data_IF_501972722531
#
_entry.id   IF_501972722531
#
_cell.length_a   1.000
_cell.length_b   1.000
_cell.length_c   1.000
_cell.angle_alpha   90.00
_cell.angle_beta   90.00
_cell.angle_gamma   90.00
#
_symmetry.space_group_name_H-M   'P 1'
#
loop_
_entity.id
_entity.type
_entity.pdbx_description
1 polymer ?
#
# COMPACT_ATOMS: atom_id res chain seq x y z
N UNK A 1 -30.07 -23.53 -26.32
CA UNK A 1 -29.57 -23.37 -28.21
C UNK A 1 -29.79 -22.89 -28.70
N UNK A 2 -31.12 -22.39 -29.12
CA UNK A 2 -31.53 -21.63 -30.33
C UNK A 2 -31.48 -20.12 -29.35
N UNK A 3 -31.80 -19.54 -28.14
CA UNK A 3 -31.90 -18.34 -27.56
C UNK A 3 -30.29 -17.97 -27.79
N UNK A 4 -29.61 -18.95 -27.35
CA UNK A 4 -28.00 -18.53 -27.49
C UNK A 4 -27.42 -17.91 -28.90
N UNK A 5 -27.92 -18.97 -29.99
CA UNK A 5 -27.64 -17.83 -31.17
C UNK A 5 -28.12 -17.19 -31.10
N UNK A 6 -29.43 -16.92 -31.27
CA UNK A 6 -30.02 -15.51 -31.35
C UNK A 6 -29.03 -14.09 -30.77
N UNK A 7 -28.37 -14.14 -29.39
CA UNK A 7 -27.83 -14.04 -28.55
C UNK A 7 -26.70 -13.43 -29.45
N UNK A 8 -25.61 -14.46 -29.88
CA UNK A 8 -24.40 -14.26 -30.47
C UNK A 8 -24.51 -13.59 -31.65
N UNK A 9 -26.29 -14.00 -32.34
CA UNK A 9 -26.12 -13.42 -33.77
C UNK A 9 -26.21 -11.76 -33.63
N UNK A 10 -27.12 -10.75 -32.21
CA UNK A 10 -27.54 -9.58 -32.20
C UNK A 10 -25.56 -9.04 -31.48
N UNK A 11 -25.43 -10.17 -31.04
CA UNK A 11 -24.07 -9.43 -30.24
C UNK A 11 -23.38 -9.31 -31.10
N UNK A 12 -23.16 -9.74 -32.63
CA UNK A 12 -21.72 -9.56 -33.53
C UNK A 12 -22.70 -9.00 -34.74
N UNK A 13 -23.67 -8.70 -35.01
CA UNK A 13 -24.16 -7.68 -36.17
C UNK A 13 -25.16 -7.09 -36.20
N UNK A 14 -26.11 -6.36 -34.87
CA UNK A 14 -26.95 -5.42 -34.60
C UNK A 14 -26.28 -4.43 -35.05
N UNK A 15 -27.16 -3.82 -35.25
CA UNK A 15 -26.79 -1.93 -35.69
C UNK A 15 -26.81 -0.81 -34.22
N UNK A 16 -27.91 -1.59 -34.07
CA UNK A 16 -28.12 -0.65 -32.29
C UNK A 16 -27.06 -1.61 -31.07
N UNK A 17 -26.52 -0.44 -30.48
CA UNK A 17 -25.06 -0.51 -29.45
C UNK A 17 -25.42 -1.41 -28.86
N UNK A 18 -26.74 -1.03 -27.99
CA UNK A 18 -27.22 -1.23 -26.70
C UNK A 18 -28.08 -3.06 -26.70
N UNK A 19 -28.66 -2.90 -28.25
CA UNK A 19 -28.65 -4.32 -28.30
C UNK A 19 -27.75 -5.80 -28.09
N UNK A 20 -26.44 -5.35 -28.77
CA UNK A 20 -25.41 -5.70 -28.50
C UNK A 20 -25.14 -5.93 -27.46
N UNK A 21 -24.93 -5.00 -26.56
CA UNK A 21 -24.06 -4.83 -25.19
C UNK A 21 -25.21 -6.09 -24.25
N UNK A 22 -26.76 -5.89 -24.61
CA UNK A 22 -27.56 -6.50 -23.65
C UNK A 22 -27.23 -8.42 -24.12
N UNK A 23 -27.08 -8.36 -25.35
CA UNK A 23 -26.94 -9.82 -25.54
C UNK A 23 -25.56 -10.14 -25.09
N UNK A 24 -24.19 -9.42 -25.04
CA UNK A 24 -23.07 -9.73 -24.63
C UNK A 24 -23.62 -10.11 -22.81
N UNK A 25 -24.48 -9.27 -22.38
CA UNK A 25 -24.83 -9.68 -20.78
C UNK A 25 -25.55 -10.32 -20.50
N UNK A 26 -26.45 -10.96 -21.42
CA UNK A 26 -27.31 -12.17 -21.26
C UNK A 26 -26.47 -13.25 -21.49
N UNK A 27 -25.20 -13.37 -23.05
CA UNK A 27 -24.11 -14.14 -22.73
C UNK A 27 -24.17 -14.67 -21.56
N UNK A 28 -23.19 -13.74 -21.08
CA UNK A 28 -22.14 -14.08 -19.76
C UNK A 28 -23.35 -14.01 -18.90
N UNK A 29 -24.29 -14.26 -18.63
CA UNK A 29 -25.39 -15.03 -17.33
C UNK A 29 -25.70 -16.19 -17.90
N UNK A 30 -25.62 -16.46 -18.63
CA UNK A 30 -25.50 -18.02 -19.48
C UNK A 30 -24.21 -19.01 -19.29
N UNK A 31 -23.38 -18.32 -19.51
CA UNK A 31 -21.53 -18.88 -19.35
C UNK A 31 -21.08 -18.75 -17.97
N UNK A 32 -22.06 -18.63 -16.50
CA UNK A 32 -22.07 -18.94 -15.43
C UNK A 32 -22.54 -19.73 -15.17
N UNK A 33 -22.68 -20.90 -15.94
CA UNK A 33 -23.29 -22.21 -16.31
C UNK A 33 -22.29 -23.12 -16.53
N UNK A 34 -21.84 -22.56 -18.01
CA UNK A 34 -21.17 -23.19 -18.64
C UNK A 34 -20.08 -22.03 -19.12
N UNK A 35 -19.25 -22.14 -18.77
CA UNK A 35 -17.89 -20.85 -19.31
C UNK A 35 -17.14 -21.48 -20.91
N UNK A 36 -17.49 -22.45 -21.50
CA UNK A 36 -17.90 -22.92 -22.96
C UNK A 36 -18.07 -21.40 -23.75
N UNK A 37 -19.67 -21.26 -23.27
CA UNK A 37 -20.69 -20.69 -24.05
C UNK A 37 -19.89 -19.30 -24.61
N UNK A 38 -18.99 -18.72 -23.49
CA UNK A 38 -18.72 -17.24 -23.43
C UNK A 38 -17.35 -17.32 -24.97
N UNK A 39 -17.01 -18.18 -25.21
CA UNK A 39 -15.86 -18.92 -26.71
C UNK A 39 -16.35 -18.08 -27.66
N UNK A 40 -17.66 -17.82 -27.83
CA UNK A 40 -18.27 -17.25 -29.13
C UNK A 40 -18.46 -15.38 -28.56
N UNK A 41 -18.00 -15.02 -27.80
CA UNK A 41 -17.35 -13.28 -27.20
C UNK A 41 -16.21 -12.96 -27.79
N UNK A 42 -14.92 -14.18 -27.92
CA UNK A 42 -13.42 -13.97 -28.16
C UNK A 42 -13.83 -13.62 -29.46
N UNK A 43 -14.29 -13.26 -30.44
CA UNK A 43 -13.93 -12.55 -31.56
C UNK A 43 -14.56 -10.73 -31.76
N UNK A 44 -15.12 -10.52 -30.44
CA UNK A 44 -15.34 -9.72 -30.29
C UNK A 44 -14.71 -8.43 -29.49
N UNK A 45 -13.67 -9.40 -28.78
CA UNK A 45 -12.52 -8.40 -28.07
C UNK A 45 -11.75 -7.56 -29.24
N UNK A 46 -11.72 -7.61 -30.24
CA UNK A 46 -11.66 -6.77 -32.11
C UNK A 46 -12.20 -6.00 -32.57
N UNK A 47 -13.60 -6.23 -32.27
CA UNK A 47 -14.44 -5.04 -32.68
C UNK A 47 -14.24 -4.32 -32.58
N UNK A 48 -14.84 -2.86 -33.67
CA UNK A 48 -14.80 -1.43 -33.73
C UNK A 48 -14.75 -0.68 -32.75
N UNK A 49 -16.35 -0.91 -32.06
CA UNK A 49 -16.55 -0.32 -30.75
C UNK A 49 -15.96 -0.72 -29.88
N UNK A 50 -14.92 0.04 -29.00
CA UNK A 50 -14.32 0.39 -28.02
C UNK A 50 -15.34 -0.60 -26.70
N UNK A 51 -16.95 0.32 -26.44
CA UNK A 51 -17.55 -0.33 -25.80
C UNK A 51 -18.27 -1.83 -25.79
N UNK A 52 -17.83 -2.44 -27.20
CA UNK A 52 -18.30 -4.04 -27.14
C UNK A 52 -16.98 -4.41 -26.44
N UNK A 53 -15.72 -4.12 -27.24
CA UNK A 53 -14.49 -4.64 -26.44
C UNK A 53 -14.52 -4.68 -24.99
N UNK A 54 -14.53 -3.60 -24.51
CA UNK A 54 -14.84 -3.39 -22.93
C UNK A 54 -15.93 -4.25 -22.35
N UNK A 55 -16.86 -4.26 -22.60
CA UNK A 55 -18.21 -5.21 -22.17
C UNK A 55 -17.63 -6.68 -22.08
N UNK A 56 -17.02 -6.84 -23.55
CA UNK A 56 -16.67 -8.29 -23.62
C UNK A 56 -15.62 -8.83 -23.01
N UNK A 57 -14.57 -8.12 -22.75
CA UNK A 57 -12.87 -8.44 -21.55
C UNK A 57 -13.76 -8.15 -20.28
N UNK A 58 -15.10 -7.46 -19.46
CA UNK A 58 -15.26 -7.90 -18.39
C UNK A 58 -16.29 -9.00 -18.16
N UNK A 59 -17.08 -9.29 -19.38
CA UNK A 59 -18.06 -10.22 -19.29
C UNK A 59 -16.96 -11.79 -19.19
N UNK A 60 -16.01 -12.27 -20.02
CA UNK A 60 -15.31 -13.18 -19.96
C UNK A 60 -14.28 -13.40 -19.07
N UNK A 61 -13.67 -12.05 -18.28
CA UNK A 61 -13.34 -11.96 -16.79
C UNK A 61 -14.44 -12.70 -15.84
N UNK A 62 -15.73 -12.82 -15.88
CA UNK A 62 -16.34 -13.28 -14.89
C UNK A 62 -16.55 -14.74 -15.15
N UNK A 63 -15.54 -15.47 -15.94
CA UNK A 63 -15.88 -17.03 -16.26
C UNK A 63 -14.86 -17.66 -16.16
N UNK A 64 -14.50 -18.58 -15.65
CA UNK A 64 -13.91 -19.61 -15.72
C UNK A 64 -12.62 -20.09 -16.93
N UNK A 65 -13.02 -19.22 -17.60
CA UNK A 65 -12.63 -19.64 -19.47
C UNK A 65 -11.16 -19.27 -19.82
N UNK A 66 -9.90 -19.99 -19.30
CA UNK A 66 -8.43 -20.22 -19.68
C UNK A 66 -8.44 -19.70 -21.00
N UNK A 67 -8.89 -19.69 -21.84
CA UNK A 67 -8.64 -19.55 -23.23
C UNK A 67 -8.86 -18.19 -23.13
N UNK A 68 -9.35 -17.13 -22.51
CA UNK A 68 -9.61 -16.02 -22.32
C UNK A 68 -8.68 -14.92 -22.28
N UNK A 69 -7.69 -15.45 -21.55
CA UNK A 69 -6.69 -14.62 -20.72
C UNK A 69 -5.71 -14.21 -22.53
N UNK A 70 -5.34 -14.91 -22.77
CA UNK A 70 -4.41 -15.38 -24.05
C UNK A 70 -5.53 -13.85 -25.06
N UNK A 71 -6.43 -13.76 -25.37
CA UNK A 71 -7.27 -13.36 -26.35
C UNK A 71 -7.38 -11.73 -25.15
N UNK A 72 -7.32 -11.38 -24.36
CA UNK A 72 -7.46 -10.27 -23.64
C UNK A 72 -6.25 -9.79 -23.36
N UNK A 73 -5.11 -10.40 -23.17
CA UNK A 73 -3.42 -10.17 -23.20
C UNK A 73 -3.61 -8.57 -24.15
N UNK A 74 -3.73 -8.51 -25.49
CA UNK A 74 -3.36 -7.51 -26.44
C UNK A 74 -4.45 -6.27 -25.90
N UNK A 75 -5.08 -6.39 -25.18
CA UNK A 75 -6.22 -5.23 -24.88
C UNK A 75 -5.79 -4.11 -24.15
N UNK A 76 -4.62 -4.48 -23.51
CA UNK A 76 -3.91 -4.12 -22.26
C UNK A 76 -3.31 -3.00 -23.03
N UNK A 77 -3.11 -2.69 -24.30
CA UNK A 77 -2.61 -2.24 -25.40
C UNK A 77 -3.68 -1.19 -26.15
N UNK A 78 -4.80 -1.45 -25.96
CA UNK A 78 -5.98 -1.22 -26.75
C UNK A 78 -5.82 0.67 -26.63
N UNK A 79 -5.67 1.53 -27.92
CA UNK A 79 -6.49 3.21 -27.92
C UNK A 79 -7.13 3.18 -26.93
N UNK A 80 -7.90 2.70 -26.28
CA UNK A 80 -9.47 3.35 -25.55
C UNK A 80 -8.68 2.95 -24.07
N UNK A 81 -8.83 4.06 -22.85
CA UNK A 81 -8.53 3.28 -21.56
C UNK A 81 -9.23 2.74 -21.21
N UNK A 82 -10.48 3.19 -21.46
CA UNK A 82 -11.55 1.86 -20.81
C UNK A 82 -11.61 0.40 -21.18
N UNK A 83 -10.93 -0.01 -22.27
CA UNK A 83 -10.99 -1.22 -22.90
C UNK A 83 -9.31 -2.05 -22.03
N UNK A 84 -8.47 -1.26 -21.98
CA UNK A 84 -7.73 -1.33 -21.04
C UNK A 84 -8.11 -1.91 -19.06
N UNK A 85 -8.45 -1.09 -19.11
CA UNK A 85 -8.80 -0.80 -17.49
C UNK A 85 -9.75 -2.31 -17.46
N UNK A 86 -10.78 -2.59 -18.12
CA UNK A 86 -11.63 -3.82 -17.90
C UNK A 86 -10.71 -5.00 -18.74
N UNK A 87 -9.68 -4.67 -19.66
CA UNK A 87 -9.06 -5.75 -19.58
C UNK A 87 -8.05 -6.36 -18.59
N UNK A 88 -7.71 -5.41 -18.15
CA UNK A 88 -6.79 -5.36 -16.41
C UNK A 88 -7.45 -6.43 -15.92
N UNK A 89 -8.58 -5.93 -15.34
CA UNK A 89 -9.83 -6.37 -14.11
C UNK A 89 -10.17 -7.88 -14.77
N UNK A 90 -10.19 -7.85 -15.61
CA UNK A 90 -10.43 -9.30 -16.26
C UNK A 90 -9.50 -10.46 -16.03
N UNK A 91 -8.29 -10.49 -16.48
CA UNK A 91 -7.07 -10.55 -16.31
C UNK A 91 -6.78 -11.24 -14.51
N UNK A 92 -7.06 -10.44 -13.82
CA UNK A 92 -6.74 -10.89 -12.64
C UNK A 92 -8.27 -11.59 -11.70
N UNK A 93 -9.29 -11.55 -12.57
CA UNK A 93 -10.38 -12.44 -12.00
C UNK A 93 -9.79 -13.69 -12.83
N UNK A 94 -9.18 -14.30 -13.81
CA UNK A 94 -8.85 -15.30 -14.43
C UNK A 94 -7.71 -16.20 -13.87
N UNK A 95 -6.78 -15.47 -12.93
CA UNK A 95 -5.87 -15.59 -12.24
C UNK A 95 -4.55 -16.27 -13.16
N UNK A 96 -4.72 -15.56 -14.21
CA UNK A 96 -3.57 -15.75 -15.20
C UNK A 96 -1.87 -14.74 -15.26
N UNK A 97 -1.06 -16.09 -14.47
CA UNK A 97 0.48 -15.69 -14.44
C UNK A 97 0.61 -15.30 -16.03
N UNK A 98 0.39 -15.69 -16.52
CA UNK A 98 1.10 -14.81 -18.39
C UNK A 98 0.74 -13.23 -18.26
N UNK A 99 -0.11 -13.22 -17.48
CA UNK A 99 -1.00 -11.20 -17.31
C UNK A 99 0.21 -10.61 -16.40
N UNK A 100 1.15 -11.25 -15.44
CA UNK A 100 1.91 -10.31 -14.78
C UNK A 100 2.56 -9.08 -15.83
N UNK A 101 3.63 -9.60 -16.74
CA UNK A 101 3.99 -8.66 -17.12
C UNK A 101 3.82 -7.52 -17.79
N UNK A 102 2.66 -8.40 -18.40
CA UNK A 102 1.41 -7.37 -19.32
C UNK A 102 0.87 -6.31 -18.69
N UNK A 103 0.48 -6.40 -17.51
CA UNK A 103 0.00 -5.56 -16.58
C UNK A 103 1.32 -4.37 -15.64
N UNK A 104 2.14 -5.36 -15.28
CA UNK A 104 3.16 -4.16 -15.11
C UNK A 104 3.87 -3.32 -16.36
N UNK A 105 4.12 -3.69 -17.37
CA UNK A 105 4.44 -3.02 -18.44
C UNK A 105 3.05 -1.99 -18.60
N UNK A 106 2.06 -2.15 -18.48
CA UNK A 106 0.86 -0.91 -18.53
C UNK A 106 1.02 -0.11 -17.13
N UNK A 107 1.83 -0.62 -16.19
CA UNK A 107 2.06 0.18 -15.32
C UNK A 107 3.10 0.98 -15.67
N UNK A 108 4.41 1.19 -16.05
CA UNK A 108 5.21 1.40 -16.59
C UNK A 108 4.85 2.27 -17.93
N UNK A 109 4.05 2.45 -18.69
CA UNK A 109 3.60 2.99 -19.89
C UNK A 109 2.44 4.23 -19.27
N UNK A 110 1.85 3.74 -18.24
CA UNK A 110 1.02 4.81 -17.69
C UNK A 110 1.55 5.54 -16.85
N UNK A 111 2.77 5.42 -16.45
CA UNK A 111 3.76 6.21 -15.41
C UNK A 111 2.95 7.21 -14.17
N UNK A 112 1.59 6.10 -13.41
CA UNK A 112 0.80 7.11 -12.96
C UNK A 112 -0.02 8.28 -13.19
N UNK A 113 0.14 8.43 -14.23
CA UNK A 113 -0.79 9.99 -15.14
C UNK A 113 -2.26 9.66 -15.29
N UNK A 114 -2.83 8.33 -15.08
CA UNK A 114 -4.36 7.65 -14.81
C UNK A 114 -4.29 6.88 -13.61
N UNK A 115 -5.44 7.24 -12.89
CA UNK A 115 -5.18 7.10 -11.86
C UNK A 115 -6.31 5.46 -11.46
N UNK A 116 -6.99 5.14 -12.98
CA UNK A 116 -7.84 4.43 -13.25
C UNK A 116 -7.03 3.20 -13.85
N UNK A 117 -6.71 3.57 -14.53
CA UNK A 117 -5.94 2.30 -14.98
C UNK A 117 -4.34 1.77 -14.13
N UNK A 118 -3.76 2.62 -13.40
CA UNK A 118 -3.23 2.16 -12.40
C UNK A 118 -4.01 1.37 -11.15
N UNK A 119 -5.01 1.74 -11.24
CA UNK A 119 -6.03 0.61 -9.92
C UNK A 119 -6.61 0.26 -11.07
N UNK A 120 -7.08 -0.16 -11.64
CA UNK A 120 -6.73 -1.46 -12.61
C UNK A 120 -5.78 -2.82 -12.77
N UNK A 121 -4.79 -2.19 -12.96
CA UNK A 121 -3.49 -3.01 -13.48
C UNK A 121 -3.38 -3.57 -11.53
N UNK A 122 -3.07 -2.34 -10.76
CA UNK A 122 -3.40 -2.85 -9.26
C UNK A 122 -4.17 -4.14 -9.15
N UNK A 123 -5.63 -4.36 -9.25
CA UNK A 123 -6.59 -5.09 -9.16
C UNK A 123 -6.10 -6.25 -10.13
N UNK A 124 -5.69 -6.03 -11.26
CA UNK A 124 -5.00 -7.32 -12.01
C UNK A 124 -4.44 -8.24 -11.17
N UNK A 125 -3.50 -7.24 -11.20
CA UNK A 125 -1.92 -7.93 -10.19
C UNK A 125 -2.20 -8.69 -9.14
N UNK A 126 -3.21 -7.84 -8.09
CA UNK A 126 -3.83 -8.57 -6.84
C UNK A 126 -4.70 -9.34 -7.22
N UNK A 127 -5.67 -9.66 -7.97
CA UNK A 127 -7.02 -11.13 -8.49
C UNK A 127 -5.35 -12.05 -8.77
N UNK A 128 -4.42 -12.23 -9.61
CA UNK A 128 -3.79 -13.24 -9.91
C UNK A 128 -3.47 -13.92 -8.65
N UNK A 129 -2.68 -12.59 -7.69
CA UNK A 129 -2.06 -13.16 -6.71
C UNK A 129 -0.80 -14.01 -6.10
N UNK A 130 -0.15 -13.91 -7.44
CA UNK A 130 1.33 -14.70 -7.45
C UNK A 130 2.53 -13.47 -6.83
N UNK A 131 2.47 -13.97 -5.26
CA UNK A 131 3.58 -12.84 -4.32
C UNK A 131 4.57 -13.09 -4.81
N UNK A 132 5.57 -14.43 -5.34
CA UNK A 132 6.67 -14.78 -5.54
C UNK A 132 6.44 -14.16 -6.84
N UNK A 133 6.26 -14.15 -8.08
CA UNK A 133 6.40 -13.68 -9.16
C UNK A 133 6.24 -11.89 -9.40
N UNK A 134 5.74 -11.60 -8.08
CA UNK A 134 5.85 -9.77 -7.81
C UNK A 134 6.84 -9.69 -7.03
N UNK A 135 7.66 -10.33 -6.43
CA UNK A 135 8.91 -9.93 -5.55
C UNK A 135 9.84 -10.32 -6.26
N UNK A 136 9.87 -10.85 -7.93
CA UNK A 136 11.00 -10.94 -8.66
C UNK A 136 10.70 -9.41 -9.44
N UNK A 137 9.94 -8.73 -9.69
CA UNK A 137 9.53 -7.58 -10.55
C UNK A 137 9.93 -6.26 -9.31
N UNK A 138 10.06 -6.58 -7.89
CA UNK A 138 9.95 -5.32 -6.94
C UNK A 138 11.37 -4.78 -6.91
N UNK A 139 12.50 -4.75 -7.91
CA UNK A 139 13.30 -3.89 -7.84
C UNK A 139 13.56 -3.34 -9.09
N UNK A 140 12.21 -3.43 -10.24
CA UNK A 140 12.14 -2.65 -11.39
C UNK A 140 12.60 -1.49 -11.51
N UNK A 141 12.98 -0.74 -12.64
CA UNK A 141 13.99 0.20 -12.37
C UNK A 141 12.89 1.71 -12.99
N UNK A 142 11.33 1.29 -13.32
CA UNK A 142 10.07 2.16 -13.08
C UNK A 142 9.49 2.13 -11.95
N UNK A 143 9.49 3.30 -11.13
CA UNK A 143 8.84 3.30 -9.65
C UNK A 143 7.38 3.28 -10.03
N UNK A 144 6.49 3.67 -10.82
CA UNK A 144 5.82 3.05 -11.38
C UNK A 144 5.19 1.97 -11.27
N UNK A 145 5.84 1.12 -11.62
CA UNK A 145 5.93 -0.80 -11.84
C UNK A 145 5.97 -1.09 -10.05
N UNK A 146 6.95 -0.43 -9.22
CA UNK A 146 7.18 -0.66 -8.28
C UNK A 146 6.12 -0.33 -7.22
N UNK A 147 5.81 1.09 -7.69
CA UNK A 147 4.32 1.00 -6.87
C UNK A 147 3.38 0.48 -6.52
N UNK A 148 3.16 0.06 -8.22
CA UNK A 148 1.82 -1.14 -8.70
C UNK A 148 1.92 -2.14 -7.84
N UNK A 149 3.30 -2.97 -7.38
CA UNK A 149 3.58 -4.22 -7.35
C UNK A 149 3.30 -3.53 -5.22
N UNK A 150 3.52 -2.68 -5.06
CA UNK A 150 3.18 -2.25 -3.54
C UNK A 150 2.04 -2.46 -2.91
N UNK A 151 0.98 -1.66 -3.93
CA UNK A 151 0.07 -1.15 -3.83
C UNK A 151 -0.98 -2.98 -4.28
N UNK A 152 -0.28 -4.06 -5.11
CA UNK A 152 -1.02 -5.08 -5.16
C UNK A 152 -0.90 -6.49 -4.01
N UNK A 153 0.49 -5.98 -2.98
CA UNK A 153 0.80 -6.57 -1.99
C UNK A 153 0.23 -6.00 -0.41
N UNK A 154 -0.21 -4.69 -0.52
CA UNK A 154 -1.11 -4.13 0.10
C UNK A 154 -2.48 -4.43 0.39
N UNK A 155 -3.01 -5.14 -0.99
CA UNK A 155 -4.46 -5.37 -0.95
C UNK A 155 -4.62 -6.67 -0.98
N UNK A 156 -3.81 -8.05 -1.06
CA UNK A 156 -3.02 -8.83 -0.75
C UNK A 156 -2.90 -9.33 0.73
N UNK A 157 -2.76 -7.83 1.67
CA UNK A 157 -2.22 -8.16 2.79
C UNK A 157 -0.67 -8.95 3.34
N UNK A 158 -0.23 -8.78 2.49
CA UNK A 158 1.07 -9.58 2.29
C UNK A 158 2.27 -8.61 3.31
N UNK A 159 3.15 -9.63 4.32
CA UNK A 159 4.45 -8.67 4.70
C UNK A 159 5.70 -8.57 4.26
N UNK A 160 5.46 -9.26 2.84
CA UNK A 160 6.60 -8.69 1.66
C UNK A 160 6.71 -7.51 1.68
N UNK A 161 5.48 -6.62 1.80
CA UNK A 161 5.45 -5.20 1.46
C UNK A 161 6.79 -4.02 2.51
N UNK A 162 6.68 -4.89 2.97
CA UNK A 162 8.32 -4.85 3.91
C UNK A 162 9.29 -4.13 3.54
N UNK A 163 9.55 -4.68 2.19
CA UNK A 163 10.57 -4.55 1.54
C UNK A 163 11.13 -3.25 0.95
N UNK A 164 9.66 -2.61 0.60
CA UNK A 164 9.49 -0.96 0.18
C UNK A 164 9.98 0.01 1.10
N UNK A 165 9.81 -0.23 2.72
CA UNK A 165 10.70 0.46 3.83
C UNK A 165 12.09 0.92 3.09
N UNK A 166 12.73 0.01 1.93
CA UNK A 166 14.18 0.63 2.06
C UNK A 166 14.09 1.10 0.58
N UNK A 167 12.97 1.39 -0.35
CA UNK A 167 13.09 1.86 -1.55
C UNK A 167 13.93 3.23 -1.83
N UNK A 168 14.29 3.07 -2.98
CA UNK A 168 15.38 4.32 -3.63
C UNK A 168 14.26 5.28 -4.07
N UNK A 169 12.80 5.49 -3.87
CA UNK A 169 12.02 6.42 -4.25
C UNK A 169 11.30 6.88 -2.70
N UNK A 170 11.57 7.49 -1.83
CA UNK A 170 10.91 8.15 -1.21
C UNK A 170 9.11 7.92 -0.70
N UNK A 171 8.32 8.38 -1.86
CA UNK A 171 7.31 7.96 -1.79
C UNK A 171 7.21 6.58 -1.80
N UNK A 172 7.21 5.47 -2.51
CA UNK A 172 7.00 4.15 -1.89
C UNK A 172 7.31 3.56 -0.90
N UNK A 173 8.39 4.37 0.29
CA UNK A 173 9.19 3.73 1.83
C UNK A 173 7.50 4.68 2.62
N UNK A 174 7.14 5.70 2.09
CA UNK A 174 5.87 6.39 2.76
C UNK A 174 4.86 5.54 2.14
N UNK A 175 4.40 5.20 1.29
CA UNK A 175 3.09 4.06 0.98
C UNK A 175 3.44 2.99 1.34
N UNK A 176 4.65 2.55 1.68
CA UNK A 176 5.14 1.42 2.32
C UNK A 176 4.41 1.37 3.39
N UNK A 177 4.80 2.45 4.34
CA UNK A 177 4.36 2.53 5.94
C UNK A 177 2.83 2.90 5.90
N UNK A 178 2.39 3.73 5.46
CA UNK A 178 0.96 3.92 5.12
C UNK A 178 -0.06 2.54 4.80
N UNK A 179 0.58 2.01 4.06
CA UNK A 179 0.02 0.28 3.95
C UNK A 179 0.11 -0.78 4.69
N UNK A 180 1.40 -0.62 5.98
CA UNK A 180 1.56 -1.32 6.96
C UNK A 180 0.77 -1.23 8.09
N UNK A 181 1.05 0.40 8.00
CA UNK A 181 0.20 1.37 9.95
C UNK A 181 -0.76 0.76 9.38
N UNK A 182 -1.63 1.63 8.34
CA UNK A 182 -3.22 2.65 8.54
C UNK A 182 -4.30 1.11 8.42
N UNK A 183 -3.98 0.04 7.07
CA UNK A 183 -4.62 -0.64 7.25
C UNK A 183 -4.03 -2.20 7.46
N UNK A 184 -3.70 -2.40 8.88
CA UNK A 184 -2.83 -3.15 9.84
C UNK A 184 -2.25 -4.39 9.20
N UNK A 185 -1.23 -4.46 8.61
CA UNK A 185 -0.54 -5.72 7.94
C UNK A 185 0.63 -5.91 9.44
N UNK A 186 0.27 -6.73 10.36
CA UNK A 186 0.91 -6.92 11.43
C UNK A 186 2.35 -7.77 11.16
N UNK A 187 2.19 -8.41 10.57
CA UNK A 187 3.76 -9.28 10.32
C UNK A 187 4.84 -8.66 9.51
N UNK A 188 4.25 -7.51 9.50
CA UNK A 188 5.25 -6.13 8.80
C UNK A 188 5.78 -4.93 9.99
N UNK A 189 5.07 -5.24 11.07
CA UNK A 189 4.78 -4.12 12.27
C UNK A 189 6.20 -3.75 12.75
N UNK A 190 6.91 -5.23 12.69
CA UNK A 190 8.64 -4.99 13.58
C UNK A 190 9.15 -4.62 12.47
N UNK A 191 9.48 -4.57 11.04
CA UNK A 191 10.07 -4.17 10.01
C UNK A 191 9.99 -2.37 10.07
N UNK A 192 8.28 -2.20 10.33
CA UNK A 192 7.86 -1.25 10.09
C UNK A 192 8.72 -0.10 11.26
N UNK A 193 8.77 -0.50 12.20
CA UNK A 193 9.15 0.01 13.72
C UNK A 193 11.26 -0.33 13.36
N UNK A 194 11.53 -0.86 13.18
CA UNK A 194 12.81 -1.29 12.76
C UNK A 194 13.52 -0.37 12.03
N UNK A 195 12.86 0.81 10.55
CA UNK A 195 13.18 1.48 9.60
C UNK A 195 13.27 2.26 10.47
N UNK A 196 13.05 3.00 11.97
CA UNK A 196 13.58 4.25 12.48
C UNK A 196 15.00 4.09 12.71
N UNK A 197 15.33 3.34 12.55
CA UNK A 197 17.09 3.20 13.10
C UNK A 197 17.81 3.84 11.48
N UNK A 198 17.08 3.17 10.30
CA UNK A 198 18.02 3.56 9.46
C UNK A 198 17.31 5.32 8.96
N UNK A 199 15.94 5.34 9.76
CA UNK A 199 16.16 6.58 9.39
C UNK A 199 16.83 7.84 9.88
N UNK A 200 17.20 7.42 11.35
CA UNK A 200 18.22 7.85 12.32
C UNK A 200 19.69 8.17 11.82
N UNK A 201 20.20 7.09 10.68
CA UNK A 201 21.69 6.48 10.57
C UNK A 201 21.80 7.43 9.56
N UNK A 202 21.04 7.80 8.22
CA UNK A 202 20.97 8.46 7.17
C UNK A 202 21.86 9.77 7.39
N UNK A 203 21.24 10.76 8.07
CA UNK A 203 21.84 11.89 8.55
C UNK A 203 23.86 12.27 8.57
N UNK A 204 23.88 10.65 9.20
CA UNK A 204 25.42 10.98 9.09
C UNK A 204 26.41 10.70 7.93
N UNK A 205 25.56 10.33 6.85
CA UNK A 205 26.40 9.92 5.52
C UNK A 205 26.23 11.37 5.03
N UNK A 206 26.28 12.28 4.87
CA UNK A 206 26.40 13.60 4.15
C UNK A 206 24.99 13.37 2.96
N UNK A 207 24.28 12.61 3.34
CA UNK A 207 23.34 12.66 2.06
C UNK A 207 22.17 13.75 2.34
N UNK A 208 21.55 14.73 1.46
CA UNK A 208 20.70 15.76 1.91
C UNK A 208 19.34 14.83 2.68
N UNK A 209 18.99 15.29 4.04
CA UNK A 209 18.08 15.70 4.21
C UNK A 209 16.81 15.67 3.37
N UNK A 210 16.70 14.22 2.69
CA UNK A 210 15.35 14.60 1.65
C UNK A 210 14.21 14.85 3.14
N UNK A 211 13.46 16.35 2.67
CA UNK A 211 12.57 16.81 3.48
C UNK A 211 11.80 15.28 3.74
N UNK A 212 12.12 14.89 4.88
CA UNK A 212 11.38 13.62 5.55
C UNK A 212 9.86 13.60 5.66
N UNK A 213 9.03 12.62 5.31
CA UNK A 213 7.44 13.22 4.77
C UNK A 213 6.72 13.03 6.20
N UNK A 214 6.48 13.91 6.45
CA UNK A 214 5.74 13.83 8.38
C UNK A 214 4.80 12.72 8.50
N UNK A 215 4.27 11.95 7.32
CA UNK A 215 3.59 11.07 7.26
C UNK A 215 4.13 9.62 7.06
N UNK A 216 5.50 9.51 7.19
CA UNK A 216 6.37 8.40 7.09
C UNK A 216 6.96 8.46 8.84
N UNK A 217 7.53 9.63 9.49
CA UNK A 217 7.96 9.69 10.60
C UNK A 217 6.61 9.44 12.03
N UNK A 218 5.37 10.10 11.21
CA UNK A 218 4.30 9.51 12.15
C UNK A 218 4.15 8.02 12.26
N UNK A 219 4.17 7.39 11.21
CA UNK A 219 3.98 5.97 11.17
C UNK A 219 4.77 5.14 11.95
N UNK A 220 6.49 6.27 11.61
CA UNK A 220 7.75 5.02 12.26
C UNK A 220 7.45 5.45 13.94
N UNK A 221 7.33 5.99 14.49
CA UNK A 221 7.07 6.51 15.90
C UNK A 221 5.53 5.87 16.23
N UNK A 222 4.73 5.55 15.86
CA UNK A 222 3.77 5.32 16.11
C UNK A 222 3.89 3.78 16.01
N UNK A 223 4.20 3.07 15.20
CA UNK A 223 5.01 1.62 14.81
C UNK A 223 5.78 1.29 16.35
N UNK A 224 6.81 2.03 16.65
CA UNK A 224 7.45 1.50 17.60
C UNK A 224 6.56 1.72 18.86
N UNK A 225 5.54 2.94 19.05
CA UNK A 225 4.83 3.35 20.04
C UNK A 225 3.89 2.16 20.58
N UNK A 226 3.86 1.27 19.46
CA UNK A 226 2.67 -0.04 19.66
C UNK A 226 3.60 -0.83 19.88
N UNK A 227 5.04 -1.37 19.54
CA UNK A 227 5.75 -2.29 19.93
C UNK A 227 6.22 -2.93 21.01
N UNK A 228 6.28 -1.26 21.91
CA UNK A 228 5.76 -1.51 23.08
C UNK A 228 6.94 -1.50 24.11
N UNK A 229 8.12 -2.64 23.50
CA UNK A 229 8.81 -2.70 23.91
C UNK A 229 10.13 -2.28 24.61
N UNK A 230 11.53 -2.29 25.47
CA UNK A 230 12.61 -1.22 25.23
C UNK A 230 13.37 -0.89 24.27
N UNK A 231 13.55 -1.72 23.18
CA UNK A 231 14.38 -1.21 22.26
C UNK A 231 13.17 -0.24 21.36
N UNK A 232 12.20 -0.36 21.76
CA UNK A 232 11.10 0.87 20.86
C UNK A 232 10.74 2.21 21.85
N UNK A 233 11.01 1.65 23.14
CA UNK A 233 11.53 2.98 23.67
C UNK A 233 12.79 3.64 23.43
N UNK A 234 13.84 3.21 23.35
CA UNK A 234 15.10 3.69 22.77
C UNK A 234 14.74 4.67 21.81
N UNK A 235 14.40 3.81 20.64
CA UNK A 235 14.16 4.53 19.46
C UNK A 235 13.86 5.89 19.25
N UNK A 236 12.18 5.76 20.18
CA UNK A 236 11.41 6.75 20.11
C UNK A 236 12.68 7.96 20.76
N UNK A 237 13.16 7.53 22.01
CA UNK A 237 14.12 8.56 22.88
C UNK A 237 15.27 9.10 21.79
N UNK A 238 15.73 8.47 21.15
CA UNK A 238 17.00 8.33 20.04
C UNK A 238 16.05 9.63 18.60
N UNK A 239 15.38 9.11 18.94
CA UNK A 239 14.14 10.49 17.91
C UNK A 239 14.37 11.65 18.37
N UNK A 240 13.48 11.68 19.70
CA UNK A 240 13.16 12.84 20.72
C UNK A 240 15.05 13.75 20.35
N UNK A 241 16.07 13.20 21.01
CA UNK A 241 16.93 13.49 20.54
C UNK A 241 17.95 13.76 19.66
N UNK A 242 17.22 13.79 18.25
CA UNK A 242 18.21 13.62 16.61
C UNK A 242 17.76 14.99 16.47
N UNK A 243 18.56 15.97 16.49
CA UNK A 243 18.52 17.50 16.07
C UNK A 243 17.99 17.82 14.85
N UNK A 244 18.15 16.81 13.60
CA UNK A 244 18.22 16.96 12.47
C UNK A 244 16.21 17.16 12.02
N UNK A 245 15.81 15.78 13.29
CA UNK A 245 14.36 15.74 13.06
C UNK A 245 13.61 16.82 13.75
N UNK A 246 12.05 16.97 12.14
CA UNK A 246 11.61 17.79 12.85
C UNK A 246 10.89 18.41 14.13
N UNK A 247 10.77 19.56 14.73
CA UNK A 247 10.13 19.35 16.39
C UNK A 247 8.80 19.11 16.27
N UNK A 248 7.89 19.17 15.16
CA UNK A 248 7.10 17.97 15.15
C UNK A 248 7.26 16.63 15.78
N UNK A 249 7.65 15.95 15.26
CA UNK A 249 8.09 14.48 15.55
C UNK A 249 8.91 14.54 17.00
N UNK A 250 9.92 15.23 16.85
CA UNK A 250 10.15 15.17 18.33
C UNK A 250 9.31 15.35 19.91
N UNK A 251 8.19 16.76 19.06
CA UNK A 251 7.56 16.59 20.44
C UNK A 251 6.50 15.57 20.86
N UNK A 252 6.33 14.60 19.17
CA UNK A 252 5.50 13.57 19.56
C UNK A 252 6.02 12.46 20.13
N UNK A 253 7.38 12.14 19.68
CA UNK A 253 8.01 11.47 20.41
C UNK A 253 8.32 11.35 22.21
N UNK A 254 8.52 12.96 22.57
CA UNK A 254 8.30 13.19 24.24
C UNK A 254 6.86 13.08 24.41
N UNK A 255 5.79 13.45 24.23
CA UNK A 255 4.75 13.00 24.24
C UNK A 255 4.20 11.57 24.73
N UNK A 256 4.46 10.52 23.30
CA UNK A 256 4.88 9.20 23.66
C UNK A 256 5.60 8.56 24.85
N UNK A 257 6.83 9.22 25.11
CA UNK A 257 7.61 8.29 26.22
C UNK A 257 6.47 8.55 27.55
N UNK A 258 6.22 10.00 27.71
CA UNK A 258 5.17 10.53 28.80
C UNK A 258 4.25 9.49 29.21
N UNK A 259 3.53 9.35 28.45
CA UNK A 259 2.16 8.57 28.32
C UNK A 259 2.84 6.90 28.09
N UNK A 260 3.92 6.04 28.07
CA UNK A 260 4.29 5.14 27.84
C UNK A 260 3.78 3.90 28.59
N UNK A 261 3.48 4.47 30.09
CA UNK A 261 2.68 3.22 31.20
C UNK A 261 1.36 2.96 30.66
N UNK A 262 0.95 4.21 30.23
CA UNK A 262 -1.21 4.23 29.89
C UNK A 262 -0.95 4.89 28.67
N UNK A 263 -0.94 3.97 27.69
CA UNK A 263 -1.36 4.26 26.45
C UNK A 263 -3.19 5.32 26.12
N UNK A 264 -2.93 6.13 25.21
CA UNK A 264 -4.34 6.34 25.15
C UNK A 264 -4.93 4.85 24.01
N UNK A 265 -6.19 5.07 24.36
CA UNK A 265 -7.12 3.70 23.25
C UNK A 265 -7.08 4.47 22.18
N UNK A 266 -6.73 5.16 21.60
CA UNK A 266 -7.36 6.11 20.53
C UNK A 266 -5.55 6.12 19.60
N UNK A 267 -5.67 5.98 18.46
CA UNK A 267 -4.51 5.98 17.88
C UNK A 267 -4.19 6.97 17.37
N UNK A 268 -3.26 7.65 17.54
CA UNK A 268 -3.39 8.95 17.17
C UNK A 268 -3.14 9.56 15.58
N UNK A 269 -2.34 8.35 14.81
CA UNK A 269 -2.20 8.45 13.47
C UNK A 269 -3.37 8.37 12.47
N UNK A 270 -4.19 7.17 13.07
CA UNK A 270 -5.47 6.80 12.06
C UNK A 270 -6.74 7.24 12.74
N UNK A 271 -7.05 7.85 14.45
CA UNK A 271 -8.12 8.20 14.66
C UNK A 271 -8.89 6.88 15.31
N UNK A 272 -8.50 5.90 15.34
CA UNK A 272 -9.24 4.91 15.43
C UNK A 272 -8.88 4.25 17.06
N UNK A 273 -10.14 3.62 17.67
CA UNK A 273 -10.16 2.94 18.99
C UNK A 273 -9.40 1.36 18.80
N UNK A 274 -7.73 1.45 18.85
CA UNK A 274 -6.92 0.86 19.27
C UNK A 274 -6.13 0.42 20.25
N UNK A 275 -6.89 0.37 21.61
CA UNK A 275 -6.38 -0.04 22.87
C UNK A 275 -4.81 -0.75 23.16
N UNK A 276 -4.17 -0.11 23.69
CA UNK A 276 -2.99 -0.86 24.03
C UNK A 276 -2.62 -1.68 25.71
N UNK A 277 -2.30 -2.40 26.22
CA UNK A 277 -2.27 -2.58 27.32
C UNK A 277 -1.38 -2.05 28.12
N UNK A 278 -1.58 -1.85 29.23
CA UNK A 278 -0.73 -1.22 30.16
C UNK A 278 0.79 -1.40 30.63
N UNK A 279 1.98 -0.74 30.56
CA UNK A 279 3.20 -1.13 30.43
C UNK A 279 3.93 -0.55 31.74
N UNK A 280 5.15 -1.45 32.09
CA UNK A 280 6.24 -1.35 33.01
C UNK A 280 7.08 -0.06 32.50
N UNK A 281 7.40 0.93 33.20
CA UNK A 281 7.61 2.35 32.91
C UNK A 281 9.41 2.15 33.46
N UNK A 282 9.95 1.03 33.87
CA UNK A 282 10.66 0.72 34.61
C UNK A 282 11.99 0.90 33.82
N UNK A 283 12.15 0.49 32.46
CA UNK A 283 13.05 0.49 31.81
C UNK A 283 13.31 1.98 30.63
N UNK A 284 12.24 2.43 30.57
CA UNK A 284 12.23 3.90 29.87
C UNK A 284 12.52 5.34 31.11
N UNK A 285 12.08 4.92 32.17
CA UNK A 285 12.78 5.89 33.30
C UNK A 285 13.98 5.55 33.98
N UNK A 286 14.85 4.37 33.55
CA UNK A 286 16.32 4.27 34.07
C UNK A 286 17.37 4.83 32.29
N UNK A 287 16.66 4.27 31.11
CA UNK A 287 16.90 5.77 30.21
C UNK A 287 17.12 7.35 30.19
N UNK A 288 15.66 7.52 30.59
CA UNK A 288 15.62 8.69 30.91
C UNK A 288 16.43 9.81 31.97
N UNK A 289 16.73 8.90 33.14
CA UNK A 289 17.28 9.17 34.65
C UNK A 289 18.49 9.13 34.20
N UNK A 290 19.27 8.49 33.40
CA UNK A 290 20.77 8.79 32.97
C UNK A 290 21.10 9.74 31.61
N UNK A 291 20.16 10.50 31.67
CA UNK A 291 20.25 11.08 29.98
C UNK A 291 19.38 12.92 30.28
N UNK A 292 18.66 12.57 31.48
CA UNK A 292 18.13 13.71 32.30
C UNK A 292 18.53 15.19 32.06
N UNK A 293 19.62 15.17 32.38
CA UNK A 293 20.73 16.38 32.61
C UNK A 293 20.91 16.79 30.73
N UNK A 294 21.58 16.39 30.23
CA UNK A 294 22.02 16.18 28.55
C UNK A 294 20.82 16.76 28.45
N UNK A 295 20.01 15.96 28.21
CA UNK A 295 18.35 16.43 27.51
C UNK A 295 17.61 17.70 27.86
N UNK A 296 17.90 18.42 28.95
CA UNK A 296 17.56 19.67 29.52
C UNK A 296 18.59 20.50 28.94
N UNK A 297 20.22 20.42 29.02
CA UNK A 297 20.90 21.53 28.22
C UNK A 297 20.59 21.27 26.87
N UNK A 298 20.53 20.33 26.00
CA UNK A 298 20.64 20.48 24.98
C UNK A 298 19.31 20.68 24.26
N UNK A 299 18.20 20.82 24.76
CA UNK A 299 16.71 20.57 24.22
C UNK A 299 16.73 22.34 24.10
N UNK A 300 16.46 22.73 22.53
CA UNK A 300 15.71 23.67 21.89
C UNK A 300 14.60 24.33 22.83
N UNK A 301 14.13 25.68 23.08
CA UNK A 301 13.35 26.39 23.70
C UNK A 301 11.87 25.68 23.09
N UNK A 302 11.85 25.18 22.32
CA UNK A 302 10.16 24.61 21.89
C UNK A 302 9.92 23.23 22.27
N UNK A 303 11.23 22.87 22.76
CA UNK A 303 10.98 21.34 23.26
C UNK A 303 11.36 21.00 25.31
N UNK A 304 11.83 22.13 25.06
CA UNK A 304 11.62 22.08 27.30
C UNK A 304 10.74 21.95 27.51
N UNK A 305 9.75 22.73 27.79
CA UNK A 305 8.25 21.96 28.39
C UNK A 305 8.19 20.63 27.54
N UNK A 306 7.84 19.99 26.54
CA UNK A 306 7.61 18.99 26.54
C UNK A 306 8.65 17.77 27.41
N UNK A 307 10.18 18.05 27.29
CA UNK A 307 11.25 17.38 28.01
C UNK A 307 10.90 17.43 29.57
N UNK A 308 10.44 18.65 29.88
CA UNK A 308 9.89 18.52 31.18
C UNK A 308 8.86 17.73 31.50
N UNK A 309 7.89 17.98 30.97
CA UNK A 309 6.74 17.16 31.53
C UNK A 309 6.76 15.49 31.13
N UNK A 310 8.08 14.84 30.76
CA UNK A 310 8.25 13.87 30.04
C UNK A 310 8.98 13.46 31.63
N UNK A 311 10.11 14.10 31.89
CA UNK A 311 10.96 13.63 32.87
C UNK A 311 9.69 14.03 34.25
N UNK A 312 9.21 14.60 34.34
CA UNK A 312 7.82 14.69 35.64
C UNK A 312 7.21 13.33 35.43
N UNK A 313 6.95 12.92 34.50
CA UNK A 313 6.13 12.31 34.03
C UNK A 313 6.89 11.00 35.05
N UNK A 314 7.68 11.06 35.21
CA UNK A 314 8.53 9.48 36.01
C UNK A 314 9.44 9.98 37.15
N UNK A 315 8.86 11.33 37.63
CA UNK A 315 9.74 11.93 38.43
C UNK A 315 11.17 12.15 38.65
N UNK A 316 11.55 12.36 37.87
CA UNK A 316 13.15 12.09 37.91
C UNK A 316 13.61 13.66 38.35
N UNK A 317 14.36 13.50 39.46
CA UNK A 317 15.16 14.66 39.77
C UNK A 317 16.26 15.15 39.00
N UNK A 318 15.88 16.32 38.49
CA UNK A 318 17.26 17.30 38.06
C UNK A 318 17.69 17.73 37.74
N UNK A 319 17.91 17.75 39.46
CA UNK A 319 18.89 18.48 40.45
C UNK A 319 18.90 20.08 40.65
N UNK A 320 17.71 20.41 40.68
CA UNK A 320 17.79 21.92 40.94
C UNK A 320 17.70 22.12 42.67
N UNK A 321 19.12 21.98 43.13
CA UNK A 321 19.59 22.74 44.34
C UNK A 321 19.46 24.06 44.39
#
# INVERSE_FOLDING_TARGET
EEAERLLSETARSDSARMARLHAIWALGILGRQEPKRLERLLPLLQDPDAEIRSQCALVLGDAPLAAASRSIIPLLRDPEPRVQMFAAIALGKLHDQESIEPLLKLLRVNDNQDAYLRYAAVSGLAGIGDRDALLDHAEDPNPAARLGILLALRRMGDPAIARFLADSNPRLVTEAARAIYDTPIHDARVQLADALDSHLQGDRAGTPVMSVDDALLRRLLAANYRGGNEQNASRILRLLQHEASPLSSRREAARMLATWQEPSPLDRVVGLYRPLSKRDPAAVREMLDAQSIAMLESAPAELREPVIDLLASYQIDCGRS
#
